data_IF_480787182637
#
_entry.id   IF_480787182637
#
_cell.length_a   1.000
_cell.length_b   1.000
_cell.length_c   1.000
_cell.angle_alpha   90.00
_cell.angle_beta   90.00
_cell.angle_gamma   90.00
#
_symmetry.space_group_name_H-M   'P 1'
#
loop_
_entity.id
_entity.type
_entity.pdbx_description
1 polymer ?
#
# COMPACT_ATOMS: atom_id res chain seq x y z
N UNK A 1 -43.81 -32.47 -15.59
CA UNK A 1 -43.68 -31.70 -14.75
C UNK A 1 -43.17 -30.27 -16.16
N UNK A 2 -43.38 -29.78 -16.50
CA UNK A 2 -42.73 -28.34 -17.16
C UNK A 2 -41.49 -27.96 -16.25
N UNK A 3 -40.18 -27.78 -17.13
CA UNK A 3 -39.14 -27.45 -15.93
C UNK A 3 -39.41 -26.07 -15.58
N UNK A 4 -39.08 -25.58 -14.66
CA UNK A 4 -39.29 -24.13 -13.90
C UNK A 4 -37.91 -23.29 -14.62
N UNK A 5 -38.12 -22.77 -15.70
CA UNK A 5 -37.38 -21.79 -16.29
C UNK A 5 -37.54 -20.25 -15.43
N UNK A 6 -36.70 -19.82 -14.84
CA UNK A 6 -36.54 -18.67 -13.89
C UNK A 6 -36.71 -17.66 -15.20
N UNK A 7 -37.76 -16.77 -14.72
CA UNK A 7 -37.43 -15.27 -15.71
C UNK A 7 -36.21 -14.82 -15.65
N UNK A 8 -35.41 -14.37 -16.48
CA UNK A 8 -34.28 -13.91 -16.97
C UNK A 8 -33.69 -12.59 -15.94
N UNK A 9 -35.20 -11.31 -15.81
CA UNK A 9 -35.07 -10.43 -14.56
C UNK A 9 -34.68 -11.14 -13.11
N UNK A 10 -35.28 -12.27 -13.08
CA UNK A 10 -35.22 -12.66 -11.66
C UNK A 10 -33.29 -13.38 -11.44
N UNK A 11 -32.99 -13.94 -12.28
CA UNK A 11 -31.72 -14.60 -12.81
C UNK A 11 -30.33 -13.27 -12.92
N UNK A 12 -30.43 -12.16 -13.07
CA UNK A 12 -29.79 -10.48 -12.94
C UNK A 12 -29.57 -10.31 -11.39
N UNK A 13 -30.89 -10.42 -11.24
CA UNK A 13 -31.10 -9.94 -9.87
C UNK A 13 -30.44 -10.70 -8.76
N UNK A 14 -30.65 -12.32 -9.07
CA UNK A 14 -29.43 -13.03 -7.99
C UNK A 14 -28.06 -13.22 -8.10
N UNK A 15 -27.72 -13.01 -9.47
CA UNK A 15 -26.58 -12.77 -9.55
C UNK A 15 -25.92 -11.43 -9.57
N UNK A 16 -26.88 -10.52 -9.10
CA UNK A 16 -26.39 -8.71 -8.50
C UNK A 16 -26.58 -9.02 -7.20
N UNK A 17 -27.51 -10.10 -6.32
CA UNK A 17 -27.64 -10.26 -5.08
C UNK A 17 -26.04 -11.33 -4.58
N UNK A 18 -25.82 -11.86 -5.72
CA UNK A 18 -24.78 -12.74 -5.35
C UNK A 18 -22.93 -12.13 -5.31
N UNK A 19 -23.12 -11.09 -5.72
CA UNK A 19 -21.90 -9.97 -6.19
C UNK A 19 -21.62 -9.23 -4.96
N UNK A 20 -23.05 -8.96 -4.61
CA UNK A 20 -23.29 -7.87 -3.35
C UNK A 20 -22.81 -8.02 -2.17
N UNK A 21 -23.16 -9.92 -1.93
CA UNK A 21 -22.94 -10.67 -1.08
C UNK A 21 -21.27 -10.69 -0.75
N UNK A 22 -20.99 -11.17 -2.11
CA UNK A 22 -19.21 -11.69 -1.75
C UNK A 22 -18.81 -10.14 -1.42
N UNK A 23 -18.77 -9.16 -2.05
CA UNK A 23 -18.53 -8.08 -1.70
C UNK A 23 -18.10 -7.57 -0.55
N UNK A 24 -19.70 -7.86 -0.06
CA UNK A 24 -19.57 -6.92 1.81
C UNK A 24 -19.21 -7.93 2.60
N UNK A 25 -19.21 -9.53 2.10
CA UNK A 25 -18.26 -10.30 3.40
C UNK A 25 -16.73 -9.98 3.16
N UNK A 26 -15.90 -10.14 1.97
CA UNK A 26 -15.04 -9.58 1.70
C UNK A 26 -14.48 -8.26 2.85
N UNK A 27 -15.62 -7.37 2.85
CA UNK A 27 -15.11 -5.94 3.09
C UNK A 27 -15.26 -5.81 4.90
N UNK A 28 -17.07 -6.53 4.90
CA UNK A 28 -17.53 -6.38 6.75
C UNK A 28 -16.32 -7.18 7.30
N UNK A 29 -15.07 -7.99 6.76
CA UNK A 29 -14.20 -8.68 7.52
C UNK A 29 -12.98 -7.29 6.99
N UNK A 30 -13.05 -6.16 7.66
CA UNK A 30 -12.09 -5.27 8.06
C UNK A 30 -11.35 -6.50 9.63
N UNK A 31 -10.86 -7.56 9.22
CA UNK A 31 -10.32 -8.04 10.29
C UNK A 31 -9.00 -7.87 10.77
N UNK A 32 -8.55 -9.25 11.46
CA UNK A 32 -7.19 -8.96 11.97
C UNK A 32 -6.39 -9.12 10.89
N UNK A 33 -6.54 -9.32 9.78
CA UNK A 33 -5.28 -8.94 8.57
C UNK A 33 -5.48 -7.72 8.34
N UNK A 34 -5.76 -6.72 8.71
CA UNK A 34 -5.73 -5.29 9.13
C UNK A 34 -4.92 -4.84 9.56
N UNK A 35 -5.36 -5.61 10.81
CA UNK A 35 -4.59 -4.98 12.07
C UNK A 35 -3.19 -5.83 12.01
N UNK A 36 -2.82 -6.39 11.30
CA UNK A 36 -1.75 -7.39 11.30
C UNK A 36 -0.98 -6.83 9.68
N UNK A 37 -1.18 -6.43 9.10
CA UNK A 37 -0.55 -6.39 7.77
C UNK A 37 0.76 -5.38 7.53
N UNK A 38 0.84 -4.32 8.27
CA UNK A 38 1.87 -3.30 8.59
C UNK A 38 2.85 -3.94 8.71
N UNK A 39 2.32 -4.60 10.52
CA UNK A 39 3.37 -5.22 11.00
C UNK A 39 3.92 -7.03 10.43
N UNK A 40 3.36 -7.68 9.67
CA UNK A 40 3.99 -8.42 9.14
C UNK A 40 4.90 -7.72 7.89
N UNK A 41 4.35 -7.24 6.84
CA UNK A 41 5.25 -6.04 5.97
C UNK A 41 6.74 -5.86 6.88
N UNK A 42 6.44 -4.78 8.08
CA UNK A 42 7.60 -4.78 8.60
C UNK A 42 8.66 -5.98 8.96
N UNK A 43 7.94 -6.83 9.49
CA UNK A 43 9.22 -7.92 10.03
C UNK A 43 9.19 -8.83 8.68
N UNK A 44 8.71 -9.16 7.60
CA UNK A 44 8.86 -9.39 6.00
C UNK A 44 10.25 -8.37 6.10
N UNK A 45 9.72 -7.28 5.84
CA UNK A 45 11.12 -6.10 5.34
C UNK A 45 12.49 -6.66 6.43
N UNK A 46 12.10 -6.65 7.72
CA UNK A 46 13.82 -6.92 8.14
C UNK A 46 14.23 -8.51 7.58
N UNK A 47 13.63 -9.32 7.28
CA UNK A 47 14.17 -10.54 6.91
C UNK A 47 14.68 -10.38 5.92
N UNK A 48 14.15 -9.44 4.73
CA UNK A 48 14.53 -9.61 3.26
C UNK A 48 15.76 -8.56 3.42
N UNK A 49 15.66 -7.82 4.29
CA UNK A 49 17.02 -6.29 4.48
C UNK A 49 17.39 -6.60 5.61
N UNK A 50 18.54 -7.32 6.11
CA UNK A 50 18.75 -7.27 7.85
C UNK A 50 19.31 -6.12 8.05
N UNK A 51 20.02 -5.46 9.04
CA UNK A 51 20.48 -4.64 9.21
C UNK A 51 22.65 -4.61 8.77
N UNK A 52 22.69 -4.01 8.14
CA UNK A 52 24.00 -4.17 8.01
C UNK A 52 25.35 -3.77 9.24
N UNK A 53 25.76 -4.95 9.36
CA UNK A 53 26.93 -5.02 10.41
C UNK A 53 28.02 -3.76 10.53
N UNK A 54 27.98 -2.80 9.58
CA UNK A 54 29.03 -1.85 9.87
C UNK A 54 27.42 -0.45 9.16
N UNK A 55 27.41 0.91 10.24
CA UNK A 55 26.23 1.83 10.21
C UNK A 55 26.73 2.57 8.22
N UNK A 56 25.92 2.48 7.48
CA UNK A 56 26.48 3.79 6.45
C UNK A 56 26.00 4.48 7.34
N UNK A 57 27.53 5.85 6.39
CA UNK A 57 27.24 7.20 7.41
C UNK A 57 26.10 7.46 6.67
N UNK A 58 25.47 8.24 7.40
CA UNK A 58 24.33 9.14 7.76
C UNK A 58 23.96 9.91 6.29
N UNK A 59 23.54 9.40 5.40
CA UNK A 59 23.29 10.71 4.10
C UNK A 59 21.88 10.81 4.64
N UNK A 60 22.25 12.44 5.06
CA UNK A 60 20.70 13.14 5.58
C UNK A 60 19.97 12.60 5.28
N UNK A 61 18.36 12.17 6.66
CA UNK A 61 17.48 11.88 5.75
C UNK A 61 16.59 12.62 4.63
N UNK A 62 17.09 12.64 3.46
CA UNK A 62 16.02 13.60 2.57
C UNK A 62 15.18 13.51 2.46
N UNK A 63 14.08 12.11 2.86
CA UNK A 63 12.76 11.96 2.91
C UNK A 63 11.81 12.82 3.83
N UNK A 64 11.04 14.29 3.41
CA UNK A 64 10.62 14.52 4.43
C UNK A 64 9.27 14.17 3.95
N UNK A 65 8.35 13.11 4.89
CA UNK A 65 6.88 12.48 4.86
C UNK A 65 6.07 13.86 5.22
N UNK A 66 5.25 14.30 4.58
CA UNK A 66 4.26 15.66 5.00
C UNK A 66 3.73 15.05 5.71
N UNK A 67 3.49 15.08 7.24
CA UNK A 67 2.77 14.90 7.81
C UNK A 67 1.08 14.87 7.58
N UNK A 68 0.93 16.38 7.41
CA UNK A 68 -0.69 16.56 6.42
C UNK A 68 -1.38 15.46 5.79
N UNK A 69 -0.73 14.72 5.07
CA UNK A 69 -1.26 13.32 4.54
C UNK A 69 -2.27 12.42 5.55
N UNK A 70 -1.52 12.23 6.80
CA UNK A 70 -2.18 11.88 7.67
C UNK A 70 -3.37 11.86 8.49
N UNK A 71 -3.85 13.45 8.34
CA UNK A 71 -4.89 13.89 8.76
C UNK A 71 -5.96 13.81 7.42
N UNK A 72 -7.28 12.83 8.02
CA UNK A 72 -8.36 12.38 7.18
C UNK A 72 -9.36 12.06 8.07
N UNK A 73 -10.43 13.16 6.65
CA UNK A 73 -11.57 13.52 7.23
C UNK A 73 -12.66 12.06 7.25
N UNK A 74 -12.17 11.33 6.70
CA UNK A 74 -13.32 10.40 6.25
C UNK A 74 -12.18 8.82 5.93
N UNK A 75 -13.09 7.91 6.65
CA UNK A 75 -12.54 6.45 6.20
C UNK A 75 -11.97 6.29 4.90
N UNK A 76 -12.55 6.35 3.87
CA UNK A 76 -12.77 6.72 2.24
C UNK A 76 -10.95 7.23 1.99
N UNK A 77 -11.02 8.36 2.55
CA UNK A 77 -9.39 9.42 2.15
C UNK A 77 -8.38 8.70 2.76
N UNK A 78 -8.54 7.92 3.98
CA UNK A 78 -7.77 7.05 4.54
C UNK A 78 -7.13 5.65 3.77
N UNK A 79 -7.88 5.26 2.95
CA UNK A 79 -7.99 4.12 2.29
C UNK A 79 -7.19 4.38 1.20
N UNK A 80 -7.75 5.36 0.30
CA UNK A 80 -6.83 5.86 -0.45
C UNK A 80 -5.58 6.35 -0.34
N UNK A 81 -5.37 7.01 0.70
CA UNK A 81 -3.88 7.61 1.02
C UNK A 81 -3.07 6.36 1.33
N UNK A 82 -3.79 5.15 1.76
CA UNK A 82 -2.62 3.88 2.21
C UNK A 82 -2.56 3.22 0.88
N UNK A 83 -3.58 2.68 0.30
CA UNK A 83 -3.41 2.77 -0.89
C UNK A 83 -2.12 2.61 -1.99
N UNK A 84 -2.33 4.08 -1.88
CA UNK A 84 -1.51 5.16 -2.79
C UNK A 84 -0.05 4.65 -2.59
N UNK A 85 -0.02 4.62 -1.00
CA UNK A 85 1.35 4.61 -0.57
C UNK A 85 1.91 3.21 -0.85
N UNK A 86 1.43 2.16 -0.22
CA UNK A 86 1.18 1.04 -0.29
C UNK A 86 2.04 0.56 -2.34
N UNK A 87 1.60 1.03 -3.20
CA UNK A 87 1.20 1.01 -4.51
C UNK A 87 2.67 1.84 -5.07
N UNK A 88 2.94 2.37 -4.60
CA UNK A 88 4.40 3.51 -4.56
C UNK A 88 5.96 2.14 -3.72
N UNK A 89 5.33 1.68 -2.41
CA UNK A 89 6.06 0.69 -2.25
C UNK A 89 6.09 -0.64 -3.15
N UNK A 90 5.16 -0.84 -3.58
CA UNK A 90 5.62 -1.87 -4.36
C UNK A 90 6.08 -1.19 -5.79
N UNK A 91 6.13 -0.46 -6.51
CA UNK A 91 6.82 -0.13 -7.49
C UNK A 91 8.35 0.38 -7.48
N UNK A 92 8.77 0.67 -6.15
CA UNK A 92 10.02 0.68 -5.27
C UNK A 92 10.56 -0.80 -5.78
N UNK A 93 9.58 -1.59 -5.04
CA UNK A 93 10.35 -2.80 -4.63
C UNK A 93 10.41 -4.19 -5.87
N UNK A 94 9.86 -3.52 -7.08
CA UNK A 94 9.38 -4.22 -8.04
C UNK A 94 11.07 -4.18 -9.02
N UNK A 95 11.56 -3.71 -8.42
CA UNK A 95 12.66 -2.80 -9.74
C UNK A 95 13.77 -4.08 -9.88
N UNK A 96 14.33 -3.93 -11.04
CA UNK A 96 15.14 -5.43 -11.06
C UNK A 96 16.68 -5.28 -10.40
N UNK A 97 16.90 -4.04 -9.80
CA UNK A 97 18.14 -3.65 -9.03
C UNK A 97 18.11 -3.90 -7.57
N UNK A 98 17.92 -4.65 -6.98
CA UNK A 98 17.80 -4.83 -5.68
C UNK A 98 18.99 -5.59 -5.02
N UNK A 99 19.58 -5.39 -3.94
CA UNK A 99 20.97 -5.97 -3.44
C UNK A 99 20.66 -7.31 -3.43
N UNK A 100 22.27 -7.83 -3.86
CA UNK A 100 22.39 -9.39 -4.25
C UNK A 100 22.30 -9.52 -2.68
N UNK A 101 22.19 -9.17 -1.63
CA UNK A 101 22.47 -10.07 -0.45
C UNK A 101 21.23 -10.04 0.57
N UNK A 102 20.29 -9.56 -0.31
CA UNK A 102 18.59 -9.60 -0.01
C UNK A 102 17.96 -10.77 -0.22
N UNK A 103 17.24 -11.21 1.10
CA UNK A 103 16.23 -12.39 1.02
C UNK A 103 15.41 -12.59 0.09
N UNK A 104 15.38 -13.44 -1.31
CA UNK A 104 15.05 -13.42 -2.37
C UNK A 104 13.69 -14.35 -2.03
N UNK A 105 13.29 -14.79 -1.01
CA UNK A 105 11.97 -15.18 -0.70
C UNK A 105 11.09 -14.52 0.31
N UNK A 106 12.18 -13.77 1.13
CA UNK A 106 11.18 -12.35 1.87
C UNK A 106 11.11 -11.20 1.25
N UNK A 107 11.64 -10.95 0.05
CA UNK A 107 11.46 -9.92 -1.19
C UNK A 107 10.51 -10.52 -2.05
N UNK A 108 10.22 -11.16 -2.09
CA UNK A 108 9.30 -12.14 -2.92
C UNK A 108 7.28 -11.92 -2.26
N UNK A 109 7.88 -12.54 -1.26
CA UNK A 109 6.72 -12.34 -0.15
C UNK A 109 6.13 -10.90 0.39
N UNK A 110 7.04 -10.26 0.27
CA UNK A 110 6.92 -8.74 0.08
C UNK A 110 5.74 -8.17 -0.97
N UNK A 111 6.54 -8.57 -1.98
CA UNK A 111 5.33 -8.07 -3.12
C UNK A 111 4.25 -8.83 -3.51
N UNK A 112 4.09 -9.95 -3.12
CA UNK A 112 3.11 -11.40 -3.14
C UNK A 112 1.75 -9.94 -2.09
N UNK A 113 2.23 -9.85 -0.57
CA UNK A 113 1.03 -9.00 0.27
C UNK A 113 1.30 -7.89 -0.19
N UNK A 114 2.28 -6.97 -0.91
CA UNK A 114 1.67 -5.76 -1.07
C UNK A 114 0.69 -5.70 -2.21
N UNK A 115 0.73 -6.80 -3.25
CA UNK A 115 -0.68 -7.02 -4.19
C UNK A 115 -1.70 -7.33 -3.45
N UNK A 116 -1.86 -8.22 -3.08
CA UNK A 116 -2.93 -8.54 -2.28
C UNK A 116 -3.73 -7.73 -1.60
N UNK A 117 -3.16 -6.91 -0.07
CA UNK A 117 -3.70 -6.17 0.43
C UNK A 117 -3.92 -4.83 -0.48
N UNK A 118 -3.07 -4.26 -1.07
CA UNK A 118 -3.83 -3.25 -2.76
C UNK A 118 -5.38 -3.52 -2.90
N UNK A 119 -5.02 -4.83 -3.37
CA UNK A 119 -6.16 -5.37 -4.32
C UNK A 119 -7.65 -5.20 -3.00
N UNK A 120 -7.31 -5.46 -1.74
CA UNK A 120 -8.06 -5.58 -0.84
C UNK A 120 -8.84 -4.16 -0.70
N UNK A 121 -7.97 -3.33 -0.69
CA UNK A 121 -8.40 -2.24 -0.22
C UNK A 121 -9.20 -1.44 -1.75
N UNK A 122 -8.66 -2.05 -2.60
CA UNK A 122 -9.64 -1.53 -4.50
C UNK A 122 -11.27 -2.19 -4.32
N UNK A 123 -11.37 -3.43 -3.40
CA UNK A 123 -12.12 -4.08 -3.44
C UNK A 123 -13.55 -3.12 -2.33
N UNK A 124 -12.71 -2.93 -1.22
CA UNK A 124 -13.56 -3.04 -0.19
C UNK A 124 -13.69 -0.82 -0.14
N UNK A 125 -12.76 -0.55 -0.66
CA UNK A 125 -13.10 0.77 -0.71
C UNK A 125 -12.71 1.52 -2.31
N UNK A 126 -13.54 1.00 -2.90
CA UNK A 126 -13.83 1.00 -4.73
C UNK A 126 -13.29 2.63 -4.75
N UNK A 127 -12.59 3.00 -5.53
CA UNK A 127 -12.15 4.55 -5.60
C UNK A 127 -12.83 5.36 -6.36
N UNK A 128 -13.70 6.31 -5.54
CA UNK A 128 -14.12 7.12 -6.21
C UNK A 128 -12.77 7.95 -6.55
N UNK A 129 -12.20 7.95 -7.68
CA UNK A 129 -10.61 8.62 -7.98
C UNK A 129 -11.29 10.00 -7.45
N UNK A 130 -11.99 11.03 -7.60
CA UNK A 130 -12.40 12.31 -7.06
C UNK A 130 -11.48 12.11 -5.20
N UNK A 131 -10.27 12.12 -5.63
CA UNK A 131 -9.62 12.37 -4.82
C UNK A 131 -9.73 13.84 -5.06
N UNK A 132 -10.78 14.70 -4.17
CA UNK A 132 -11.18 16.06 -4.45
C UNK A 132 -10.06 16.86 -5.31
N UNK A 133 -10.60 17.18 -6.80
CA UNK A 133 -10.02 18.12 -7.82
C UNK A 133 -10.37 19.61 -7.09
N UNK A 134 -11.39 19.50 -5.96
CA UNK A 134 -12.60 20.73 -5.81
C UNK A 134 -12.03 21.68 -4.60
N UNK A 135 -11.13 20.55 -3.85
CA UNK A 135 -11.20 21.63 -2.31
C UNK A 135 -9.48 21.77 -2.57
N UNK A 136 -8.81 23.45 -2.67
CA UNK A 136 -7.61 23.49 -2.56
C UNK A 136 -7.15 23.49 -1.11
N UNK A 137 -5.54 23.72 -0.67
CA UNK A 137 -4.51 23.92 -1.69
C UNK A 137 -3.98 22.86 -2.13
N UNK A 138 -3.61 23.04 -3.57
CA UNK A 138 -2.23 21.93 -3.93
C UNK A 138 -2.20 21.10 -3.38
N UNK A 139 -2.69 19.95 -3.60
CA UNK A 139 -3.22 18.40 -4.29
C UNK A 139 -2.33 17.67 -3.80
N UNK A 140 -2.98 17.55 -2.27
CA UNK A 140 -2.65 15.33 -1.53
C UNK A 140 -1.60 14.82 -2.84
N UNK A 141 -2.53 14.51 -3.66
CA UNK A 141 -2.04 13.52 -4.76
C UNK A 141 -0.12 14.28 -4.87
N UNK A 142 -0.13 15.24 -5.11
CA UNK A 142 1.27 16.19 -5.67
C UNK A 142 1.97 16.35 -4.81
N UNK A 143 1.51 16.24 -3.51
CA UNK A 143 2.74 16.06 -2.27
C UNK A 143 2.96 14.79 -2.02
N UNK A 144 2.17 14.07 -2.16
CA UNK A 144 2.56 12.18 -2.35
C UNK A 144 3.82 12.11 -3.28
N UNK A 145 3.15 12.36 -5.11
CA UNK A 145 4.04 12.53 -5.77
C UNK A 145 5.05 12.70 -5.71
N UNK A 146 5.18 14.41 -4.98
CA UNK A 146 6.96 14.92 -4.71
C UNK A 146 7.77 14.63 -3.99
N UNK A 147 6.95 13.24 -2.69
CA UNK A 147 7.89 12.35 -1.69
C UNK A 147 8.55 11.25 -2.50
N UNK A 148 7.27 10.18 -2.98
CA UNK A 148 7.91 9.09 -3.68
C UNK A 148 9.02 9.46 -4.92
N UNK A 149 8.58 10.74 -5.55
CA UNK A 149 9.85 11.20 -6.59
C UNK A 149 10.95 10.92 -5.52
N UNK A 150 11.05 12.10 -4.17
CA UNK A 150 12.19 12.03 -4.12
C UNK A 150 13.08 10.91 -3.98
N UNK A 151 12.70 9.45 -3.49
CA UNK A 151 12.79 8.24 -3.19
C UNK A 151 13.17 7.87 -4.56
N UNK A 152 12.85 7.90 -5.48
CA UNK A 152 13.42 7.30 -6.81
C UNK A 152 14.68 8.14 -6.92
N UNK A 153 14.58 9.55 -7.16
CA UNK A 153 15.80 10.21 -7.22
C UNK A 153 17.23 9.68 -6.63
N UNK A 154 17.42 9.61 -4.83
CA UNK A 154 17.89 9.02 -3.78
C UNK A 154 18.40 7.93 -4.62
N UNK A 155 17.29 7.10 -4.98
CA UNK A 155 17.98 5.62 -4.97
C UNK A 155 18.81 6.08 -6.87
N UNK A 156 18.63 6.93 -7.78
CA UNK A 156 19.12 6.97 -8.69
C UNK A 156 20.86 8.03 -8.44
N UNK A 157 20.58 8.56 -8.00
CA UNK A 157 21.49 9.83 -7.53
C UNK A 157 22.67 8.69 -6.72
N UNK A 158 22.54 7.49 -6.18
CA UNK A 158 23.05 6.73 -5.26
C UNK A 158 23.45 5.24 -6.09
N UNK A 159 23.27 5.54 -7.22
CA UNK A 159 23.51 4.42 -8.03
C UNK A 159 22.82 2.80 -7.38
N UNK A 160 21.63 3.11 -6.95
CA UNK A 160 21.37 1.90 -6.28
C UNK A 160 21.93 1.58 -5.34
N UNK A 161 23.13 1.56 -4.72
CA UNK A 161 24.04 1.45 -3.68
C UNK A 161 23.43 0.30 -2.48
N UNK A 162 23.99 -0.29 -2.18
CA UNK A 162 23.75 -1.02 -0.74
C UNK A 162 23.34 -0.51 0.32
N UNK A 163 23.70 1.25 0.54
CA UNK A 163 22.90 1.58 1.33
C UNK A 163 22.61 2.42 0.99
N UNK A 164 21.73 3.28 -0.27
CA UNK A 164 20.95 3.92 -0.27
C UNK A 164 19.42 2.85 -0.21
N UNK A 165 19.91 1.48 -0.69
CA UNK A 165 18.91 0.82 -0.33
C UNK A 165 18.49 0.35 0.97
N UNK A 166 19.53 0.35 2.14
CA UNK A 166 19.32 0.12 3.43
C UNK A 166 18.66 1.64 4.19
N UNK A 167 18.55 2.96 3.26
CA UNK A 167 18.24 3.94 3.46
C UNK A 167 16.64 3.86 3.11
N UNK A 168 16.33 3.23 2.15
CA UNK A 168 14.97 2.98 1.42
C UNK A 168 14.41 1.80 2.37
N UNK A 169 14.87 0.71 2.96
CA UNK A 169 14.22 0.24 3.63
C UNK A 169 13.82 0.60 5.32
N UNK A 170 14.53 1.83 5.58
CA UNK A 170 14.12 2.17 6.83
C UNK A 170 12.82 3.34 6.31
N UNK A 171 12.96 3.83 5.21
CA UNK A 171 11.57 4.62 5.01
C UNK A 171 10.78 4.09 4.69
N UNK A 172 10.49 2.43 3.62
CA UNK A 172 9.65 1.56 4.26
C UNK A 172 9.37 1.35 5.86
N UNK A 173 9.85 0.66 6.30
CA UNK A 173 9.60 0.70 7.62
C UNK A 173 8.73 1.82 8.45
N UNK A 174 9.04 3.20 8.08
CA UNK A 174 8.47 4.27 8.41
C UNK A 174 6.88 4.21 7.32
N UNK A 175 7.00 4.38 6.62
CA UNK A 175 5.78 3.82 5.74
C UNK A 175 4.91 3.21 5.89
N UNK A 176 5.31 1.52 6.51
CA UNK A 176 4.18 0.81 6.67
C UNK A 176 3.66 1.09 8.01
N UNK A 177 4.50 2.04 9.26
CA UNK A 177 3.58 2.69 10.60
C UNK A 177 3.47 3.45 10.24
N UNK A 178 3.64 4.40 8.93
CA UNK A 178 2.28 4.95 8.51
C UNK A 178 0.40 4.69 7.76
N UNK A 179 1.04 3.51 7.69
CA UNK A 179 -0.07 2.73 6.86
C UNK A 179 -1.04 2.13 7.63
N UNK A 180 -0.09 1.82 9.09
CA UNK A 180 -0.83 1.03 10.09
C UNK A 180 -1.41 2.41 10.79
N UNK A 181 -1.70 3.39 10.93
CA UNK A 181 -2.20 4.42 11.39
C UNK A 181 -3.45 4.83 10.46
N UNK A 182 -3.07 5.26 9.19
CA UNK A 182 -4.27 4.65 8.04
C UNK A 182 -5.41 3.96 8.35
N UNK A 183 -4.95 3.03 8.14
CA UNK A 183 -6.00 1.16 8.63
C UNK A 183 -7.07 1.39 9.89
N UNK A 184 -6.28 2.09 10.93
CA UNK A 184 -6.55 2.37 11.88
C UNK A 184 -7.97 3.57 11.93
N UNK A 185 -7.83 4.36 11.02
CA UNK A 185 -8.71 5.71 10.69
C UNK A 185 -9.58 5.09 9.68
N UNK A 186 -9.59 3.67 9.46
CA UNK A 186 -11.26 3.37 8.25
C UNK A 186 -11.79 2.64 8.81
N UNK A 187 -11.74 2.27 10.28
CA UNK A 187 -12.52 1.77 11.50
C UNK A 187 -13.72 2.93 11.72
#
# INVERSE_FOLDING_TARGET
PPPLTMPAPAVSALLLLMMALTTTFACQDLNPQDDSFAWDSIKTLKTMAPSPSQPCQHQQEPFLFPSTLLRNNHPQQAANTAQYILEKLLDIFSRQKIPHHWDTLAHQSLLINLHHYIHHLEQCWPAKRILNKRQGPHNRMLTLNKYFRSIHSFLQTHNHSACAWDQICLEAHYSFKRVDMLIRQMK
#
